data_IF_953488127945
#
_entry.id   IF_953488127945
#
_cell.length_a   1.000
_cell.length_b   1.000
_cell.length_c   1.000
_cell.angle_alpha   90.00
_cell.angle_beta   90.00
_cell.angle_gamma   90.00
#
_symmetry.space_group_name_H-M   'P 1'
#
loop_
_entity.id
_entity.type
_entity.pdbx_description
1 polymer ?
#
# COMPACT_ATOMS: atom_id res chain seq x y z
N UNK A 1 -29.69 -13.17 18.13
CA UNK A 1 -28.63 -13.55 16.93
C UNK A 1 -28.70 -12.79 16.03
N UNK A 2 -29.71 -11.41 15.21
CA UNK A 2 -29.24 -10.81 14.76
C UNK A 2 -28.36 -9.55 14.85
N UNK A 3 -28.00 -9.04 16.44
CA UNK A 3 -27.43 -8.05 16.56
C UNK A 3 -25.88 -8.24 16.82
N UNK A 4 -25.92 -9.62 16.91
CA UNK A 4 -24.36 -10.05 17.10
C UNK A 4 -24.00 -10.18 15.82
N UNK A 5 -24.57 -10.62 14.39
CA UNK A 5 -24.14 -10.57 13.05
C UNK A 5 -23.60 -9.04 13.00
N UNK A 6 -25.00 -8.07 13.04
CA UNK A 6 -24.44 -7.01 12.32
C UNK A 6 -23.43 -5.83 13.37
N UNK A 7 -22.90 -6.56 14.46
CA UNK A 7 -21.52 -5.87 14.91
C UNK A 7 -21.00 -6.59 14.51
N UNK A 8 -20.25 -8.16 14.06
CA UNK A 8 -19.52 -8.60 13.14
C UNK A 8 -19.58 -8.27 11.88
N UNK A 9 -20.51 -7.97 11.44
CA UNK A 9 -19.97 -7.67 9.78
C UNK A 9 -19.30 -5.93 10.09
N UNK A 10 -19.79 -5.14 10.63
CA UNK A 10 -19.29 -3.44 10.96
C UNK A 10 -18.01 -3.95 11.18
N UNK A 11 -17.00 -4.64 12.02
CA UNK A 11 -15.94 -4.87 12.20
C UNK A 11 -15.07 -5.66 11.12
N UNK A 12 -16.11 -6.23 10.65
CA UNK A 12 -15.26 -6.97 9.48
C UNK A 12 -15.01 -6.13 8.63
N UNK A 13 -16.11 -5.53 7.81
CA UNK A 13 -15.83 -4.28 6.79
C UNK A 13 -14.81 -3.43 6.98
N UNK A 14 -14.50 -3.08 8.32
CA UNK A 14 -13.12 -2.37 8.73
C UNK A 14 -12.00 -2.38 8.27
N UNK A 15 -11.87 -4.19 9.00
CA UNK A 15 -10.49 -4.98 9.17
C UNK A 15 -10.30 -4.81 7.50
N UNK A 16 -11.29 -5.70 6.28
CA UNK A 16 -11.19 -5.50 5.46
C UNK A 16 -10.78 -4.48 4.35
N UNK A 17 -11.74 -3.10 5.12
CA UNK A 17 -11.33 -1.78 4.11
C UNK A 17 -9.74 -1.40 4.37
N UNK A 18 -8.98 -1.53 5.94
CA UNK A 18 -8.15 -1.14 6.52
C UNK A 18 -6.97 -2.16 5.44
N UNK A 19 -6.86 -3.16 5.56
CA UNK A 19 -5.92 -4.41 5.23
C UNK A 19 -5.95 -4.24 3.27
N UNK A 20 -7.07 -4.11 2.94
CA UNK A 20 -6.92 -4.11 1.51
C UNK A 20 -6.72 -2.44 0.82
N UNK A 21 -6.22 -1.15 1.79
CA UNK A 21 -5.87 -0.63 1.61
C UNK A 21 -4.81 -0.08 2.08
N UNK A 22 -3.89 -0.61 2.92
CA UNK A 22 -3.10 -0.76 3.35
C UNK A 22 -1.73 -1.83 2.34
N UNK A 23 -2.33 -2.60 1.49
CA UNK A 23 -2.06 -3.05 0.67
C UNK A 23 -1.75 -2.69 -0.46
N UNK A 24 -2.47 -2.12 -1.36
CA UNK A 24 -2.35 -1.14 -2.46
C UNK A 24 -1.64 -0.07 -2.69
N UNK A 25 -1.65 0.57 -0.82
CA UNK A 25 -0.39 1.53 -0.47
C UNK A 25 0.71 1.02 -0.51
N UNK A 26 0.85 -0.16 0.00
CA UNK A 26 2.73 -0.74 0.09
C UNK A 26 2.95 -1.14 -1.07
N UNK A 27 2.18 -1.70 -2.44
CA UNK A 27 2.60 -1.77 -3.80
C UNK A 27 3.06 -0.87 -4.17
N UNK A 28 1.78 0.25 -4.25
CA UNK A 28 2.32 1.36 -4.53
C UNK A 28 3.88 1.80 -4.01
N UNK A 29 3.78 1.98 -3.13
CA UNK A 29 5.29 2.29 -2.25
C UNK A 29 6.31 2.13 -2.72
N UNK A 30 6.05 0.26 -2.90
CA UNK A 30 6.99 -0.38 -3.28
C UNK A 30 7.79 -0.22 -5.19
N UNK A 31 6.42 -0.21 -5.71
CA UNK A 31 6.76 0.09 -7.05
C UNK A 31 7.24 1.32 -7.33
N UNK A 32 7.40 2.16 -6.68
CA UNK A 32 7.77 4.15 -6.59
C UNK A 32 9.44 3.80 -6.27
N UNK A 33 9.50 2.69 -5.27
CA UNK A 33 11.07 2.62 -4.96
C UNK A 33 11.60 1.94 -5.96
N UNK A 34 11.31 1.17 -6.81
CA UNK A 34 11.67 0.74 -7.71
C UNK A 34 12.13 1.66 -9.04
N UNK A 35 11.00 2.48 -8.92
CA UNK A 35 11.62 2.96 -10.35
C UNK A 35 13.21 3.94 -10.11
N UNK A 36 13.91 3.76 -10.82
CA UNK A 36 14.97 4.16 -10.95
C UNK A 36 15.02 5.75 -12.31
N UNK A 37 14.38 5.45 -13.01
CA UNK A 37 14.01 6.33 -13.93
C UNK A 37 12.33 6.61 -13.95
N UNK A 38 12.07 7.49 -14.10
CA UNK A 38 10.72 8.28 -14.10
C UNK A 38 9.58 8.24 -15.43
N UNK A 39 9.43 7.44 -15.84
CA UNK A 39 8.46 7.49 -17.32
C UNK A 39 7.52 7.19 -17.39
N UNK A 40 7.06 8.58 -18.13
CA UNK A 40 5.16 9.27 -18.20
C UNK A 40 4.17 8.05 -17.81
N UNK A 41 4.26 6.74 -19.12
CA UNK A 41 3.56 5.45 -18.69
C UNK A 41 3.55 5.18 -17.63
N UNK A 42 4.48 5.10 -16.41
CA UNK A 42 4.88 4.65 -15.16
C UNK A 42 3.80 5.19 -14.28
N UNK A 43 4.12 6.48 -14.07
CA UNK A 43 3.19 7.71 -13.53
C UNK A 43 1.91 7.44 -14.09
N UNK A 44 1.51 6.97 -14.81
CA UNK A 44 0.25 6.50 -15.60
C UNK A 44 -0.58 5.74 -14.95
N UNK A 45 0.23 4.74 -14.61
CA UNK A 45 0.33 3.10 -14.28
C UNK A 45 -0.24 3.45 -12.54
N UNK A 46 0.01 4.68 -12.19
CA UNK A 46 0.22 4.46 -10.62
C UNK A 46 -1.18 5.60 -10.29
N UNK A 47 -0.94 6.60 -11.00
CA UNK A 47 -2.71 7.23 -11.15
C UNK A 47 -3.32 6.72 -11.12
N UNK A 48 -3.45 5.65 -12.76
CA UNK A 48 -4.66 4.42 -12.74
C UNK A 48 -5.11 3.58 -11.63
N UNK A 49 -4.12 3.00 -10.85
CA UNK A 49 -4.01 2.28 -10.24
C UNK A 49 -5.59 2.51 -8.69
N UNK A 50 -4.48 4.39 -8.38
CA UNK A 50 -5.11 4.87 -7.58
C UNK A 50 -6.84 5.23 -7.63
N UNK A 51 -7.13 5.91 -8.91
CA UNK A 51 -8.13 5.74 -9.77
C UNK A 51 -9.10 4.44 -9.29
N UNK A 52 -8.95 3.31 -10.11
CA UNK A 52 -9.05 2.19 -10.07
C UNK A 52 -10.08 1.77 -8.82
N UNK A 53 -8.87 2.15 -7.35
CA UNK A 53 -9.19 1.93 -5.81
C UNK A 53 -10.54 3.11 -5.54
N UNK A 54 -10.55 4.15 -5.85
CA UNK A 54 -11.41 5.06 -5.87
C UNK A 54 -12.90 4.43 -6.45
N UNK A 55 -12.70 4.05 -7.65
CA UNK A 55 -13.73 3.24 -8.49
C UNK A 55 -14.12 2.34 -7.56
N UNK A 56 -13.29 1.39 -6.84
CA UNK A 56 -13.54 0.12 -6.20
C UNK A 56 -14.88 0.62 -5.15
N UNK A 57 -14.22 1.50 -4.22
CA UNK A 57 -14.84 1.88 -3.17
C UNK A 57 -16.57 2.33 -3.22
N UNK A 58 -16.61 3.20 -4.52
CA UNK A 58 -18.10 3.21 -4.82
C UNK A 58 -18.74 2.43 -5.33
N UNK A 59 -18.17 1.20 -6.24
CA UNK A 59 -19.25 0.44 -6.49
C UNK A 59 -19.54 -0.74 -5.37
N UNK A 60 -18.47 -1.12 -4.46
CA UNK A 60 -18.65 -2.06 -3.18
C UNK A 60 -18.71 -1.26 -2.07
N UNK A 61 -19.66 -0.11 -2.28
CA UNK A 61 -20.39 0.82 -0.83
C UNK A 61 -20.47 -0.68 0.51
N UNK A 62 -21.31 -1.31 -0.30
CA UNK A 62 -21.46 -2.56 0.89
C UNK A 62 -20.17 -3.34 1.90
N UNK A 63 -19.03 -2.69 1.08
CA UNK A 63 -18.03 -3.33 2.08
C UNK A 63 -16.30 -2.28 2.47
N UNK A 64 -16.97 -0.92 2.66
CA UNK A 64 -16.61 -0.18 2.36
C UNK A 64 -17.40 1.31 3.01
N UNK A 65 -17.34 1.20 4.41
CA UNK A 65 -17.99 2.11 4.95
C UNK A 65 -17.41 3.41 4.88
N UNK A 66 -17.81 4.16 3.49
CA UNK A 66 -16.50 5.72 3.56
C UNK A 66 -16.54 6.73 4.82
N UNK A 67 -17.65 6.64 5.85
CA UNK A 67 -17.19 7.43 7.36
C UNK A 67 -16.41 6.67 7.73
N UNK A 68 -16.00 5.78 8.39
CA UNK A 68 -14.98 5.07 8.80
C UNK A 68 -13.68 5.48 8.07
N UNK A 69 -13.64 4.80 6.28
CA UNK A 69 -12.25 5.31 5.71
C UNK A 69 -11.71 6.99 6.10
N UNK A 70 -12.80 7.84 5.88
CA UNK A 70 -12.72 9.98 6.39
C UNK A 70 -11.71 9.75 7.73
N UNK A 71 -11.82 8.57 8.41
CA UNK A 71 -11.56 8.53 9.88
C UNK A 71 -9.86 8.96 10.44
N UNK A 72 -9.56 9.70 10.98
CA UNK A 72 -7.88 9.49 11.18
C UNK A 72 -7.63 8.46 11.56
N UNK A 73 -8.43 7.77 12.97
CA UNK A 73 -8.00 6.44 12.95
C UNK A 73 -8.27 5.28 12.10
N UNK A 74 -8.80 5.60 10.49
CA UNK A 74 -8.64 4.71 9.84
C UNK A 74 -6.96 5.02 9.17
N UNK A 75 -6.67 6.06 8.47
CA UNK A 75 -5.22 6.19 8.14
C UNK A 75 -4.08 5.94 9.30
N UNK A 76 -4.34 6.37 10.42
CA UNK A 76 -3.22 5.89 11.01
C UNK A 76 -2.84 4.46 11.27
N UNK A 77 -4.15 3.62 11.44
CA UNK A 77 -4.18 2.00 10.91
C UNK A 77 -3.10 1.76 9.80
N UNK A 78 -4.02 2.34 8.61
CA UNK A 78 -3.27 2.04 7.25
C UNK A 78 -1.90 2.27 7.26
N UNK A 79 -1.22 3.44 7.43
CA UNK A 79 -0.23 3.99 7.43
C UNK A 79 0.89 2.84 8.55
N UNK A 80 0.57 2.58 9.49
CA UNK A 80 1.00 1.44 10.72
C UNK A 80 1.57 0.22 9.78
N UNK A 81 0.30 -0.28 8.97
CA UNK A 81 0.80 -1.82 8.69
C UNK A 81 1.40 -1.70 7.57
N UNK A 82 0.99 -0.30 6.66
CA UNK A 82 1.54 -0.25 5.37
C UNK A 82 3.88 -0.31 5.84
N UNK A 83 3.37 0.79 6.62
CA UNK A 83 5.23 0.77 6.93
C UNK A 83 5.76 -0.48 7.83
N UNK A 84 4.76 -1.25 8.11
CA UNK A 84 5.35 -2.43 9.52
C UNK A 84 5.86 -3.32 7.85
N UNK A 85 4.70 -3.22 6.92
CA UNK A 85 5.25 -4.55 5.50
C UNK A 85 6.18 -4.21 4.73
N UNK A 86 6.21 -2.67 4.61
CA UNK A 86 7.19 -2.20 3.65
C UNK A 86 8.31 -1.53 3.89
N UNK A 87 8.91 -1.37 5.57
CA UNK A 87 9.82 -1.08 5.91
C UNK A 87 11.21 -2.42 5.86
N UNK A 88 10.77 -3.86 6.28
CA UNK A 88 11.16 -4.57 6.59
C UNK A 88 12.51 -4.93 4.70
N UNK A 89 11.40 -4.82 3.89
CA UNK A 89 11.71 -5.03 2.53
C UNK A 89 12.88 -4.32 2.43
N UNK A 90 12.57 -2.72 2.76
CA UNK A 90 13.29 -1.58 2.35
C UNK A 90 14.80 -1.75 2.76
N UNK A 91 14.91 -2.00 4.23
CA UNK A 91 16.50 -2.39 4.96
C UNK A 91 16.87 -3.86 4.36
N UNK A 92 16.33 -4.45 3.74
CA UNK A 92 16.72 -6.15 3.68
C UNK A 92 17.53 -5.68 2.10
N UNK A 93 16.61 -5.00 1.16
CA UNK A 93 17.19 -4.53 -0.09
C UNK A 93 18.26 -3.36 0.12
N UNK A 94 18.76 -2.32 1.04
CA UNK A 94 19.48 -1.29 1.40
C UNK A 94 20.95 -2.62 1.96
N UNK A 95 20.58 -3.35 2.80
CA UNK A 95 21.77 -4.13 3.50
C UNK A 95 22.64 -5.02 2.27
N UNK A 96 21.82 -5.77 1.49
CA UNK A 96 21.91 -6.65 0.55
C UNK A 96 22.90 -5.01 -0.62
N UNK A 97 22.49 -4.36 -1.00
CA UNK A 97 23.25 -3.19 -1.95
C UNK A 97 24.40 -2.56 -1.24
N UNK A 98 24.59 -2.76 -0.12
CA UNK A 98 26.08 -2.44 0.92
C UNK A 98 27.00 -3.61 0.85
N UNK A 99 26.32 -4.74 1.38
CA UNK A 99 27.14 -5.96 1.25
C UNK A 99 27.79 -6.64 -0.17
N UNK A 100 26.78 -6.48 -1.10
CA UNK A 100 27.05 -6.49 -2.64
C UNK A 100 26.78 -5.48 -3.27
N UNK A 101 27.41 -4.53 -3.30
CA UNK A 101 27.67 -3.53 -4.62
C UNK A 101 27.28 -4.52 -6.10
N UNK A 102 26.86 -3.95 -7.08
CA UNK A 102 26.48 -4.65 -8.42
C UNK A 102 28.25 -4.57 -9.01
N UNK A 103 28.02 -5.13 -9.96
CA UNK A 103 29.63 -5.28 -11.11
C UNK A 103 29.71 -3.77 -11.68
N UNK A 104 28.72 -3.30 -12.17
CA UNK A 104 28.28 -1.93 -12.41
C UNK A 104 28.72 -0.91 -12.01
N UNK A 105 29.04 -0.91 -10.45
CA UNK A 105 29.78 0.16 -9.78
C UNK A 105 31.12 -0.15 -9.59
N UNK A 106 31.81 -1.48 -9.54
CA UNK A 106 32.92 -1.43 -9.44
C UNK A 106 33.85 -1.14 -10.89
N UNK A 107 32.84 -0.97 -11.82
CA UNK A 107 34.03 -0.26 -13.52
C UNK A 107 33.58 1.00 -13.27
N UNK A 108 33.55 2.02 -12.52
CA UNK A 108 33.48 3.67 -12.23
C UNK A 108 34.47 4.25 -11.35
N UNK A 109 35.03 2.77 -10.60
CA UNK A 109 36.23 3.57 -10.02
C UNK A 109 37.30 3.53 -10.48
N UNK A 110 38.03 4.80 -10.99
CA UNK A 110 39.04 5.32 -11.57
C UNK A 110 40.33 4.25 -11.74
#
# INVERSE_FOLDING_TARGET
MMGAVALFENSFTNVVSITFTALILAELLNVASEIQTWHPLMIASEICTVVVYIFSMFILRSYFDITFIMTLTFWAKVTAVTLVSWVPIQIFKAVKKTLQPPQHAKLASP
#
